data_IF_728710970572
#
_entry.id   IF_728710970572
#
_cell.length_a   1.000
_cell.length_b   1.000
_cell.length_c   1.000
_cell.angle_alpha   90.00
_cell.angle_beta   90.00
_cell.angle_gamma   90.00
#
_symmetry.space_group_name_H-M   'P 1'
#
loop_
_entity.id
_entity.type
_entity.pdbx_description
1 polymer ?
#
# COMPACT_ATOMS: atom_id res chain seq x y z
N UNK A 1 -21.62 -5.89 -3.20
CA UNK A 1 -20.84 -7.05 -3.67
C UNK A 1 -19.71 -5.95 -4.39
N UNK A 2 -19.04 -5.45 -4.04
CA UNK A 2 -17.68 -5.01 -4.72
C UNK A 2 -16.46 -5.50 -5.16
N UNK A 3 -16.46 -6.95 -5.20
CA UNK A 3 -15.81 -7.79 -5.87
C UNK A 3 -15.37 -7.88 -7.17
N UNK A 4 -16.16 -7.77 -7.83
CA UNK A 4 -16.10 -7.96 -9.47
C UNK A 4 -15.36 -6.64 -10.05
N UNK A 5 -15.10 -5.58 -9.33
CA UNK A 5 -14.22 -4.43 -9.85
C UNK A 5 -12.78 -4.41 -10.46
N UNK A 6 -12.43 -5.37 -10.13
CA UNK A 6 -10.78 -5.47 -9.25
C UNK A 6 -9.95 -6.60 -10.70
N UNK A 7 -9.72 -5.82 -11.10
CA UNK A 7 -8.08 -7.18 -12.67
C UNK A 7 -7.78 -7.81 -11.42
N UNK A 8 -8.03 -9.20 -12.38
CA UNK A 8 -6.99 -10.34 -11.45
C UNK A 8 -5.63 -9.77 -10.88
N UNK A 9 -5.09 -9.73 -11.72
CA UNK A 9 -3.85 -9.57 -10.85
C UNK A 9 -3.67 -8.18 -9.83
N UNK A 10 -4.48 -7.23 -10.04
CA UNK A 10 -4.99 -6.38 -8.48
C UNK A 10 -5.31 -6.90 -7.50
N UNK A 11 -6.65 -7.80 -7.37
CA UNK A 11 -6.70 -8.72 -6.13
C UNK A 11 -5.54 -9.76 -5.74
N UNK A 12 -4.70 -10.13 -6.50
CA UNK A 12 -3.72 -11.04 -5.94
C UNK A 12 -2.67 -10.09 -5.01
N UNK A 13 -2.18 -8.96 -6.12
CA UNK A 13 -1.63 -8.16 -5.14
C UNK A 13 -2.26 -7.66 -3.67
N UNK A 14 -3.54 -7.43 -3.79
CA UNK A 14 -4.64 -6.89 -2.48
C UNK A 14 -3.77 -8.21 -1.72
N UNK A 15 -4.28 -9.74 -1.57
CA UNK A 15 -4.31 -10.75 -1.07
C UNK A 15 -3.02 -10.87 -0.37
N UNK A 16 -2.14 -10.60 -1.45
CA UNK A 16 -0.62 -10.95 -1.03
C UNK A 16 0.18 -9.90 0.10
N UNK A 17 -0.25 -8.40 -0.21
CA UNK A 17 -0.57 -7.35 0.93
C UNK A 17 -1.05 -7.39 2.27
N UNK A 18 -2.14 -8.03 2.09
CA UNK A 18 -3.02 -8.57 3.51
C UNK A 18 -2.39 -9.74 4.17
N UNK A 19 -2.00 -10.82 3.23
CA UNK A 19 -1.27 -12.12 4.12
C UNK A 19 -0.20 -11.84 4.60
N UNK A 20 1.08 -10.54 3.98
CA UNK A 20 2.02 -9.84 4.54
C UNK A 20 2.10 -9.04 5.86
N UNK A 21 0.85 -8.18 5.87
CA UNK A 21 0.18 -7.85 7.24
C UNK A 21 -0.18 -8.65 8.14
N UNK A 22 -0.99 -9.41 8.12
CA UNK A 22 -1.03 -10.67 9.14
C UNK A 22 -0.26 -11.11 9.55
N UNK A 23 0.89 -11.46 8.49
CA UNK A 23 2.43 -11.89 9.43
C UNK A 23 2.90 -11.00 10.14
N UNK A 24 3.22 -9.92 9.93
CA UNK A 24 4.04 -8.92 10.69
C UNK A 24 3.18 -8.37 12.10
N UNK A 25 1.72 -8.85 12.02
CA UNK A 25 0.78 -8.41 13.14
C UNK A 25 1.21 -9.87 14.15
N UNK A 26 0.86 -11.32 13.63
CA UNK A 26 1.34 -12.31 14.34
C UNK A 26 2.42 -12.79 14.67
N UNK A 27 3.78 -12.05 13.97
CA UNK A 27 4.77 -11.80 14.43
C UNK A 27 5.12 -10.88 15.52
N UNK A 28 4.35 -9.84 16.00
CA UNK A 28 3.98 -8.66 16.99
C UNK A 28 3.23 -9.40 18.19
N UNK A 29 2.44 -10.36 17.90
CA UNK A 29 1.60 -10.97 19.25
C UNK A 29 0.05 -10.06 18.64
N UNK A 30 -0.15 -9.64 17.68
CA UNK A 30 -1.34 -8.55 18.19
C UNK A 30 -2.62 -9.55 18.15
N UNK A 31 -3.70 -8.68 19.18
CA UNK A 31 -4.32 -9.16 19.08
C UNK A 31 -6.18 -9.04 18.08
N UNK A 32 -6.67 -9.73 17.55
CA UNK A 32 -7.70 -9.59 16.65
C UNK A 32 -8.21 -8.46 16.24
N UNK A 33 -8.82 -7.91 17.71
CA UNK A 33 -8.92 -6.56 17.73
C UNK A 33 -8.19 -5.44 17.01
N UNK A 34 -7.17 -5.91 17.43
CA UNK A 34 -5.99 -4.43 17.05
C UNK A 34 -5.36 -4.86 15.12
N UNK A 35 -6.45 -5.55 14.46
CA UNK A 35 -5.99 -6.61 13.45
C UNK A 35 -7.19 -5.72 12.41
N UNK A 36 -8.21 -6.05 12.84
CA UNK A 36 -9.64 -5.92 12.43
C UNK A 36 -10.49 -5.57 13.40
N UNK A 37 -11.00 -3.97 13.37
CA UNK A 37 -10.42 -2.78 13.01
C UNK A 37 -9.14 -2.15 13.09
N UNK A 38 -8.09 -2.96 12.56
CA UNK A 38 -6.92 -1.89 12.81
C UNK A 38 -6.46 -0.52 13.50
N UNK A 39 -5.87 -0.08 14.65
CA UNK A 39 -6.21 1.30 14.53
C UNK A 39 -5.02 2.18 14.24
N UNK A 40 -5.15 3.44 14.20
CA UNK A 40 -4.24 4.15 13.38
C UNK A 40 -2.54 4.15 13.58
N UNK A 41 -2.72 3.85 15.35
CA UNK A 41 -1.25 3.34 15.60
C UNK A 41 -0.74 1.90 14.74
N UNK A 42 -1.30 0.88 14.28
CA UNK A 42 -0.91 -0.29 14.18
C UNK A 42 -0.86 0.54 12.79
N UNK A 43 -1.75 0.76 11.77
CA UNK A 43 -1.38 1.13 10.49
C UNK A 43 -0.27 1.82 10.51
N UNK A 44 0.01 3.25 11.39
CA UNK A 44 1.56 3.66 11.70
C UNK A 44 2.57 3.19 11.45
N UNK A 45 2.74 1.81 12.60
CA UNK A 45 3.98 1.22 13.22
C UNK A 45 4.22 0.47 11.75
N UNK A 46 3.02 -0.29 11.10
CA UNK A 46 3.42 -1.04 9.88
C UNK A 46 3.97 -0.43 8.70
N UNK A 47 3.69 0.90 8.70
CA UNK A 47 4.08 1.75 7.93
C UNK A 47 5.42 2.11 8.21
N UNK A 48 5.65 2.79 9.26
CA UNK A 48 7.24 2.74 9.94
C UNK A 48 8.34 1.44 9.34
N UNK A 49 7.55 -0.46 9.03
CA UNK A 49 8.65 -0.51 9.07
C UNK A 49 9.31 -0.62 7.84
N UNK A 50 8.88 -0.18 6.71
CA UNK A 50 9.26 0.42 5.43
C UNK A 50 10.17 1.44 5.09
N UNK A 51 10.13 2.44 5.68
CA UNK A 51 10.55 3.09 6.16
C UNK A 51 12.57 2.99 5.50
N UNK A 52 12.99 3.54 4.40
CA UNK A 52 13.87 3.68 3.86
C UNK A 52 13.65 1.97 3.31
N UNK A 53 13.26 0.98 3.04
CA UNK A 53 13.40 0.19 2.67
C UNK A 53 12.65 -0.15 1.13
N UNK A 54 11.27 0.71 1.00
CA UNK A 54 10.24 0.76 -0.11
C UNK A 54 9.96 1.39 -0.61
N UNK A 55 10.16 1.44 -2.10
CA UNK A 55 9.04 2.93 -2.97
C UNK A 55 8.00 3.47 -1.68
N UNK A 56 7.59 4.37 -2.06
CA UNK A 56 6.04 5.04 -1.00
C UNK A 56 5.20 4.92 -1.56
N UNK A 57 5.24 4.41 -3.42
CA UNK A 57 4.07 4.21 -4.04
C UNK A 57 4.14 2.74 -3.59
N UNK A 58 4.34 1.81 -3.43
CA UNK A 58 4.48 0.47 -3.40
C UNK A 58 4.07 0.37 -1.70
N UNK A 59 4.20 1.03 -0.70
CA UNK A 59 3.62 1.37 0.57
C UNK A 59 2.50 1.97 0.59
N UNK A 60 1.52 2.49 -0.18
CA UNK A 60 0.64 3.09 -0.65
C UNK A 60 -0.50 2.01 -0.95
N UNK A 61 0.14 1.46 -1.76
CA UNK A 61 -0.56 0.19 -2.45
C UNK A 61 -0.84 -0.90 -1.46
N UNK A 62 -0.11 -1.42 -0.70
CA UNK A 62 -0.14 -2.25 0.54
C UNK A 62 -1.21 -1.82 1.83
N UNK A 63 -1.00 -0.24 2.07
CA UNK A 63 -2.35 0.45 2.64
C UNK A 63 -3.70 0.47 2.06
N UNK A 64 -3.29 0.79 0.53
CA UNK A 64 -4.58 0.70 -0.19
C UNK A 64 -5.26 -0.95 -0.09
N UNK A 65 -4.43 -1.85 -0.08
CA UNK A 65 -5.01 -3.39 0.11
C UNK A 65 -5.99 -3.46 1.84
N UNK A 66 -5.12 -3.30 2.18
CA UNK A 66 -5.71 -3.62 3.70
C UNK A 66 -7.06 -2.76 3.72
N UNK A 67 -7.23 -1.69 3.85
CA UNK A 67 -8.28 -0.57 3.61
C UNK A 67 -9.56 -1.14 3.00
N UNK A 68 -9.21 -1.75 1.46
CA UNK A 68 -9.86 -2.99 0.89
C UNK A 68 -10.39 -3.69 2.02
N UNK A 69 -9.69 -4.97 2.34
CA UNK A 69 -9.82 -5.99 2.90
C UNK A 69 -10.47 -5.47 4.51
N UNK A 70 -10.19 -4.27 5.03
CA UNK A 70 -11.42 -3.45 6.19
C UNK A 70 -12.63 -3.55 5.67
N UNK A 71 -12.88 -2.80 4.85
CA UNK A 71 -14.16 -2.48 4.19
C UNK A 71 -14.79 -3.29 3.64
N UNK A 72 -14.11 -4.66 2.78
CA UNK A 72 -14.59 -5.88 2.23
C UNK A 72 -15.24 -7.01 3.70
N UNK A 73 -14.97 -6.27 5.03
CA UNK A 73 -15.12 -6.97 5.67
C UNK A 73 -16.20 -6.80 7.05
N UNK A 74 -16.95 -5.29 6.29
CA UNK A 74 -18.00 -4.40 6.80
C UNK A 74 -17.14 -3.58 7.82
N UNK A 75 -16.08 -3.64 8.49
CA UNK A 75 -15.03 -3.10 9.78
C UNK A 75 -14.84 -1.05 9.20
N UNK A 76 -14.90 -0.53 10.10
CA UNK A 76 -14.73 1.20 9.53
C UNK A 76 -13.39 1.34 9.51
N UNK A 77 -12.81 1.85 8.47
CA UNK A 77 -11.60 2.11 8.34
C UNK A 77 -11.08 3.27 9.22
N UNK A 78 -9.86 3.02 10.60
CA UNK A 78 -9.36 3.92 10.73
C UNK A 78 -8.26 5.10 10.71
N UNK A 79 -7.57 4.82 9.55
CA UNK A 79 -6.53 5.16 9.36
C UNK A 79 -6.91 6.42 9.06
N UNK A 80 -6.19 7.78 9.79
CA UNK A 80 -5.92 9.10 9.36
C UNK A 80 -4.94 9.61 8.57
N UNK A 81 -5.22 11.34 9.19
CA UNK A 81 -4.09 12.47 8.59
C UNK A 81 -2.56 12.07 9.50
N UNK A 82 -2.58 11.37 10.64
CA UNK A 82 -1.46 11.43 10.60
C UNK A 82 -0.71 10.01 10.05
N UNK A 83 -1.20 8.65 10.04
CA UNK A 83 -1.07 7.56 8.72
C UNK A 83 -0.46 8.74 7.28
N UNK A 84 -1.29 9.32 6.71
CA UNK A 84 -0.97 10.14 5.75
C UNK A 84 0.40 10.50 5.58
N UNK A 85 0.78 11.45 6.67
CA UNK A 85 2.00 12.07 7.01
C UNK A 85 3.46 11.30 7.09
N UNK A 86 3.03 10.01 8.11
CA UNK A 86 3.83 9.09 7.78
C UNK A 86 4.61 8.25 6.98
N UNK A 87 3.19 8.42 5.54
CA UNK A 87 3.13 7.09 4.25
C UNK A 87 4.37 8.71 3.26
N UNK A 88 3.80 9.94 3.71
CA UNK A 88 4.89 10.79 2.99
C UNK A 88 6.36 11.13 3.80
N UNK A 89 6.25 10.64 4.58
CA UNK A 89 7.66 10.20 5.48
C UNK A 89 8.42 9.45 5.23
N UNK A 90 7.65 7.93 4.73
CA UNK A 90 8.44 6.76 4.26
C UNK A 90 8.84 6.94 2.80
N UNK A 91 7.94 7.74 2.01
CA UNK A 91 8.11 8.45 0.58
C UNK A 91 9.69 8.68 0.25
N UNK A 92 9.24 10.08 1.66
CA UNK A 92 10.76 10.87 1.59
C UNK A 92 12.08 10.49 2.02
N UNK A 93 12.25 9.16 2.75
CA UNK A 93 13.02 8.06 3.01
C UNK A 93 13.49 7.51 2.27
N UNK A 94 12.72 6.95 0.87
CA UNK A 94 12.49 5.49 0.06
C UNK A 94 13.89 6.10 -0.99
N UNK A 95 14.93 5.05 -0.29
CA UNK A 95 16.22 4.90 -1.07
C UNK A 95 16.36 5.41 -2.42
N UNK A 96 17.12 6.11 -3.05
CA UNK A 96 17.13 6.74 -4.20
C UNK A 96 17.48 5.17 -5.41
N UNK A 97 17.91 4.20 -5.04
CA UNK A 97 17.42 2.70 -5.99
C UNK A 97 15.83 2.77 -6.02
N UNK A 98 15.22 3.13 -5.42
CA UNK A 98 14.07 2.60 -5.60
C UNK A 98 13.24 3.82 -6.72
N UNK A 99 13.66 4.49 -6.97
CA UNK A 99 13.31 5.73 -7.74
C UNK A 99 13.44 5.22 -9.14
N UNK A 100 12.10 5.11 -9.96
CA UNK A 100 12.01 4.55 -11.55
C UNK A 100 12.43 5.55 -11.83
N UNK A 101 13.88 5.65 -13.31
CA UNK A 101 13.76 7.11 -13.94
C UNK A 101 12.87 7.51 -14.15
N UNK A 102 12.89 8.64 -14.66
CA UNK A 102 12.01 9.65 -15.57
C UNK A 102 11.65 9.00 -16.69
N UNK A 103 10.80 8.56 -17.14
CA UNK A 103 10.06 8.11 -18.74
C UNK A 103 10.59 8.83 -19.28
N UNK A 104 11.27 7.95 -20.57
CA UNK A 104 11.37 9.10 -21.91
C UNK A 104 10.26 10.07 -22.05
N UNK A 105 9.82 10.76 -22.10
CA UNK A 105 9.92 11.61 -23.19
C UNK A 105 9.10 11.31 -24.33
N UNK A 106 7.90 11.26 -25.16
CA UNK A 106 7.29 10.69 -26.59
C UNK A 106 8.49 11.18 -27.30
N UNK A 107 9.23 10.60 -27.97
CA UNK A 107 10.41 10.91 -29.04
C UNK A 107 9.03 10.66 -30.68
N UNK A 108 9.67 12.07 -31.24
CA UNK A 108 9.18 12.18 -33.00
C UNK A 108 8.80 11.17 -33.58
N UNK A 109 9.51 9.70 -33.14
CA UNK A 109 9.22 8.62 -33.68
C UNK A 109 8.29 7.59 -33.12
N UNK A 110 8.02 7.90 -32.16
CA UNK A 110 6.55 7.32 -31.51
C UNK A 110 5.42 8.53 -31.78
N UNK A 111 5.85 9.35 -32.47
CA UNK A 111 3.82 10.21 -32.99
C UNK A 111 4.19 9.56 -34.28
N UNK A 112 5.08 9.03 -34.97
CA UNK A 112 5.17 8.38 -36.26
C UNK A 112 3.98 7.49 -36.87
N UNK A 113 4.18 6.76 -35.48
CA UNK A 113 3.69 5.22 -35.58
C UNK A 113 2.29 5.47 -35.37
N UNK A 114 1.66 6.20 -35.02
CA UNK A 114 0.22 6.68 -34.76
C UNK A 114 -0.69 7.12 -36.14
N UNK A 115 -0.02 7.24 -37.57
CA UNK A 115 -0.42 7.57 -38.55
C UNK A 115 -0.54 6.20 -39.50
#
# INVERSE_FOLDING_TARGET
>A
AIAGAVKPDTRICHQRAVKEFLNWADARGLRADEILPAPESTLLEYAATFAGRLAGGTVRAKVSAIKTWHTSHGHPWKGGDLLRKVLTGVERKAPMSSRRPERPGVSDEMMTILH
#
